data_IF_043870367553
#
_entry.id   IF_043870367553
#
_cell.length_a   1.000
_cell.length_b   1.000
_cell.length_c   1.000
_cell.angle_alpha   90.00
_cell.angle_beta   90.00
_cell.angle_gamma   90.00
#
_symmetry.space_group_name_H-M   'P 1'
#
loop_
_entity.id
_entity.type
_entity.pdbx_description
1 polymer ?
#
# COMPACT_ATOMS: atom_id res chain seq x y z
N UNK A 1 -5.88 11.40 10.93
CA UNK A 1 -4.95 11.92 10.26
C UNK A 1 -4.51 11.31 8.83
N UNK A 2 -4.43 10.85 7.81
CA UNK A 2 -4.62 10.63 6.72
C UNK A 2 -3.20 9.62 6.37
N UNK A 3 -3.62 8.24 5.88
CA UNK A 3 -2.68 7.35 5.13
C UNK A 3 -2.84 7.20 4.15
N UNK A 4 -2.12 7.73 2.87
CA UNK A 4 -2.18 7.74 1.42
C UNK A 4 -1.46 6.32 1.10
N UNK A 5 -2.02 4.94 0.51
CA UNK A 5 -0.99 3.68 0.41
C UNK A 5 -1.73 4.08 -1.48
N UNK A 6 -0.69 3.64 -1.84
CA UNK A 6 -0.69 3.81 -3.51
C UNK A 6 -0.14 2.18 -3.77
N UNK A 7 -0.70 1.59 -5.22
CA UNK A 7 -0.23 0.06 -5.46
C UNK A 7 0.47 0.77 -6.84
N UNK A 8 2.51 0.38 -6.64
CA UNK A 8 2.78 0.84 -8.01
C UNK A 8 3.45 0.18 -8.77
N UNK A 9 4.17 -0.90 -8.80
CA UNK A 9 5.07 -1.84 -9.96
C UNK A 9 4.84 -2.92 -9.31
N UNK A 10 4.72 -4.16 -10.49
CA UNK A 10 4.75 -5.02 -10.08
C UNK A 10 3.08 -6.10 -10.25
N UNK A 11 2.16 -5.33 -10.03
CA UNK A 11 0.91 -5.66 -9.70
C UNK A 11 -0.05 -6.34 -11.37
N UNK A 12 -0.12 -7.84 -11.01
CA UNK A 12 -0.76 -8.29 -12.31
C UNK A 12 -1.85 -8.71 -12.68
N UNK A 13 -3.06 -8.27 -11.93
CA UNK A 13 -4.20 -8.85 -11.47
C UNK A 13 -4.46 -9.55 -10.73
N UNK A 14 -3.60 -10.60 -10.00
CA UNK A 14 -3.72 -11.04 -8.61
C UNK A 14 -4.03 -9.85 -7.81
N UNK A 15 -5.03 -11.11 -6.95
CA UNK A 15 -5.74 -10.63 -5.13
C UNK A 15 -4.90 -9.77 -4.85
N UNK A 16 -4.92 -8.64 -4.35
CA UNK A 16 -4.66 -8.09 -2.98
C UNK A 16 -5.56 -7.48 -2.34
N UNK A 17 -5.04 -8.01 -1.10
CA UNK A 17 -5.70 -7.49 0.08
C UNK A 17 -4.95 -6.63 0.82
N UNK A 18 -5.20 -4.80 1.25
CA UNK A 18 -4.49 -4.55 2.34
C UNK A 18 -5.52 -4.07 3.46
N UNK A 19 -4.39 -4.06 4.44
CA UNK A 19 -5.44 -4.41 5.70
C UNK A 19 -4.44 -2.81 6.54
N UNK A 20 -4.90 -1.74 6.91
CA UNK A 20 -4.16 -1.19 8.25
C UNK A 20 -4.61 -0.72 9.55
N UNK A 21 -3.82 -1.43 10.25
CA UNK A 21 -3.97 -1.70 11.72
C UNK A 21 -5.45 -2.91 12.36
N UNK A 22 -5.16 -3.69 11.30
CA UNK A 22 -6.13 -5.18 11.57
C UNK A 22 -6.89 -4.77 10.70
N UNK A 23 -7.70 -3.54 10.18
CA UNK A 23 -9.12 -3.01 9.18
C UNK A 23 -8.66 -3.13 7.61
N UNK A 24 -9.38 -3.60 7.24
CA UNK A 24 -9.44 -3.90 5.81
C UNK A 24 -9.29 -2.47 5.00
N UNK A 25 -8.45 -2.12 4.21
CA UNK A 25 -8.62 -0.63 3.80
C UNK A 25 -8.51 -1.27 2.23
N UNK A 26 -7.91 -1.81 1.49
CA UNK A 26 -8.09 -2.36 -0.30
C UNK A 26 -8.72 -3.59 -0.18
N UNK A 27 -9.28 -3.89 -1.72
CA UNK A 27 -9.88 -5.33 -1.68
C UNK A 27 -10.24 -4.98 -3.49
N UNK A 28 -8.90 -5.64 -3.92
CA UNK A 28 -8.82 -6.03 -5.49
C UNK A 28 -8.12 -6.45 -6.57
N UNK A 29 -7.97 -6.22 -7.71
CA UNK A 29 -7.03 -7.12 -8.76
C UNK A 29 -6.57 -5.74 -9.23
N UNK A 30 -5.74 -5.24 -8.98
CA UNK A 30 -5.47 -4.07 -9.66
C UNK A 30 -3.95 -4.17 -10.39
N UNK A 31 -3.82 -3.80 -11.51
CA UNK A 31 -2.90 -3.85 -12.92
C UNK A 31 -1.83 -2.66 -12.94
N UNK A 32 -0.54 -2.95 -13.03
CA UNK A 32 0.21 -1.78 -13.09
C UNK A 32 0.02 -1.13 -14.54
N UNK A 33 -0.36 0.21 -15.14
CA UNK A 33 -0.28 0.71 -16.12
C UNK A 33 1.27 1.37 -16.29
N UNK A 34 1.62 0.49 -17.21
CA UNK A 34 3.32 0.55 -17.56
C UNK A 34 3.51 1.95 -17.87
N UNK A 35 3.18 2.62 -18.61
CA UNK A 35 3.50 4.16 -19.08
C UNK A 35 3.32 4.86 -17.49
N UNK A 36 3.04 4.73 -16.32
CA UNK A 36 3.35 5.62 -15.45
C UNK A 36 3.35 4.62 -14.28
N UNK A 37 3.79 3.52 -14.00
CA UNK A 37 4.06 2.58 -12.46
C UNK A 37 2.78 2.85 -11.96
N UNK A 38 2.01 3.35 -12.10
CA UNK A 38 0.79 3.32 -10.74
C UNK A 38 -0.62 2.41 -11.13
N UNK A 39 -0.92 1.71 -10.46
CA UNK A 39 -1.90 0.52 -10.23
C UNK A 39 -3.04 0.87 -9.13
N UNK A 40 -2.99 1.35 -8.30
CA UNK A 40 -4.48 1.67 -7.56
C UNK A 40 -4.05 2.63 -5.96
N UNK A 41 -4.79 3.21 -5.43
CA UNK A 41 -4.72 3.72 -4.30
C UNK A 41 -6.07 3.71 -3.58
N UNK A 42 -5.59 3.65 -2.24
CA UNK A 42 -6.62 4.01 -1.22
C UNK A 42 -5.96 5.03 0.10
N UNK A 43 -6.98 6.14 0.28
CA UNK A 43 -7.08 6.77 1.56
C UNK A 43 -7.75 6.27 2.95
N UNK A 44 -6.25 5.96 3.66
CA UNK A 44 -7.32 5.38 5.21
C UNK A 44 -7.66 6.84 6.30
N UNK A 45 -8.40 7.30 6.73
CA UNK A 45 -8.72 8.04 7.71
C UNK A 45 -7.86 7.17 9.21
N UNK A 46 -7.11 7.96 10.20
CA UNK A 46 -6.45 7.33 11.21
C UNK A 46 -7.05 8.17 12.32
N UNK A 47 -7.58 7.45 13.06
CA UNK A 47 -8.55 7.92 14.14
C UNK A 47 -8.22 8.49 15.19
N UNK A 48 -6.20 8.16 16.08
CA UNK A 48 -5.59 8.96 16.77
C UNK A 48 -4.46 8.94 16.14
N UNK A 49 -3.65 9.86 16.36
CA UNK A 49 -2.16 9.84 16.30
C UNK A 49 -1.28 9.04 16.86
N UNK A 50 -1.03 7.77 16.33
CA UNK A 50 -0.30 6.99 16.82
C UNK A 50 0.94 7.12 16.71
N UNK A 51 2.10 6.37 16.97
CA UNK A 51 3.86 6.91 15.98
C UNK A 51 3.89 6.01 14.77
N UNK A 52 3.36 5.25 14.93
CA UNK A 52 3.39 4.38 13.66
C UNK A 52 1.84 3.43 13.87
N UNK A 53 1.46 2.24 12.69
CA UNK A 53 0.96 1.48 12.36
C UNK A 53 1.05 0.55 11.41
N UNK A 54 0.64 -0.74 11.37
CA UNK A 54 0.89 -1.59 10.69
C UNK A 54 0.28 -1.54 9.34
N UNK A 55 0.41 -1.74 8.57
CA UNK A 55 0.09 -2.03 6.94
C UNK A 55 0.59 -3.45 6.93
N UNK A 56 -0.82 -4.41 6.27
CA UNK A 56 -0.67 -6.09 6.32
C UNK A 56 -1.03 -5.81 4.71
N UNK A 57 -0.18 -6.61 4.11
CA UNK A 57 -0.43 -6.96 2.10
C UNK A 57 -0.97 -7.98 2.04
N UNK A 58 -1.97 -8.78 1.71
CA UNK A 58 -2.08 -10.26 1.66
C UNK A 58 -2.12 -10.51 -0.27
N UNK A 59 -1.37 -11.20 -0.83
CA UNK A 59 -1.73 -11.89 -2.13
C UNK A 59 -2.40 -13.09 -2.20
N UNK A 60 -3.58 -13.55 -1.65
CA UNK A 60 -4.45 -14.86 -1.63
C UNK A 60 -3.93 -15.99 -2.24
N UNK A 61 -3.73 -15.45 -4.07
CA UNK A 61 -3.81 -16.48 -4.95
C UNK A 61 -2.23 -17.11 -5.05
N UNK A 62 -0.86 -16.34 -4.42
CA UNK A 62 0.14 -16.66 -4.29
C UNK A 62 0.37 -17.14 -2.83
N UNK A 63 -0.15 -16.61 -1.62
CA UNK A 63 -0.04 -17.76 -0.20
C UNK A 63 0.86 -16.95 0.22
N UNK A 64 1.25 -15.16 -0.13
CA UNK A 64 2.16 -14.31 0.26
C UNK A 64 1.36 -13.46 1.66
N UNK A 65 2.13 -13.06 2.85
CA UNK A 65 1.71 -11.89 3.68
C UNK A 65 2.66 -11.35 4.06
N UNK A 66 2.48 -10.31 3.67
CA UNK A 66 3.88 -8.92 4.61
C UNK A 66 3.27 -8.13 5.60
N UNK A 67 4.37 -7.67 6.32
CA UNK A 67 3.33 -6.69 6.84
C UNK A 67 5.16 -5.54 7.04
N UNK A 68 4.42 -4.16 7.53
CA UNK A 68 5.12 -2.83 7.48
C UNK A 68 4.77 -2.22 8.11
N UNK A 69 5.67 -2.01 9.29
CA UNK A 69 5.04 -0.75 10.09
C UNK A 69 6.05 0.75 9.81
N UNK A 70 4.69 1.47 9.55
CA UNK A 70 4.67 2.75 8.43
C UNK A 70 4.77 3.75 9.78
N UNK A 71 5.33 4.72 9.43
CA UNK A 71 5.26 6.16 11.02
C UNK A 71 4.11 6.78 10.35
N UNK A 72 3.84 7.40 11.20
CA UNK A 72 2.49 8.34 10.74
C UNK A 72 2.39 9.57 11.71
N UNK A 73 3.60 10.06 12.43
CA UNK A 73 3.50 11.22 13.03
C UNK A 73 3.47 12.25 12.08
N UNK A 74 2.88 11.98 10.87
CA UNK A 74 2.49 13.34 10.01
C UNK A 74 1.93 12.13 9.16
N UNK A 75 0.86 13.51 7.87
CA UNK A 75 0.29 12.57 6.68
C UNK A 75 1.64 11.99 5.73
N UNK A 76 1.19 11.11 5.64
CA UNK A 76 2.00 9.97 5.42
C UNK A 76 1.85 9.09 3.63
N UNK A 77 2.78 9.20 2.75
CA UNK A 77 1.74 8.77 1.81
C UNK A 77 3.50 7.31 1.72
N UNK A 78 2.42 5.96 1.32
CA UNK A 78 3.47 5.01 0.71
C UNK A 78 2.82 4.38 -0.58
N UNK A 79 4.40 3.84 -1.05
CA UNK A 79 4.27 2.98 -2.19
C UNK A 79 4.35 1.31 -1.69
N UNK A 80 3.43 0.77 -2.58
CA UNK A 80 3.98 -0.81 -2.39
C UNK A 80 3.75 -1.00 -3.85
N UNK A 81 5.17 -1.21 -4.03
CA UNK A 81 6.01 -2.38 -5.43
C UNK A 81 6.40 -3.53 -5.14
N UNK A 82 5.64 -4.30 -5.78
CA UNK A 82 5.75 -5.78 -5.66
C UNK A 82 6.97 -6.41 -6.94
N UNK A 83 7.34 -7.17 -6.17
CA UNK A 83 8.97 -7.79 -6.62
C UNK A 83 9.17 -9.14 -6.72
N UNK A 84 8.99 -10.01 -7.71
CA UNK A 84 8.71 -11.38 -7.83
C UNK A 84 7.78 -11.67 -6.85
N UNK A 85 7.72 -12.03 -5.24
CA UNK A 85 7.08 -12.31 -4.18
C UNK A 85 7.11 -11.36 -3.07
N UNK A 86 7.94 -10.07 -3.01
CA UNK A 86 8.13 -9.41 -2.31
C UNK A 86 7.62 -8.46 -2.69
N UNK A 87 6.66 -7.78 -1.40
CA UNK A 87 6.11 -6.71 -1.12
C UNK A 87 6.72 -5.05 -0.53
N UNK A 88 7.83 -4.77 -1.69
CA UNK A 88 8.46 -3.69 -0.98
C UNK A 88 7.59 -2.16 -0.64
N UNK A 89 8.05 -1.60 0.45
CA UNK A 89 7.50 -0.39 0.75
C UNK A 89 8.44 0.96 0.97
N UNK A 90 7.94 2.09 0.04
CA UNK A 90 8.46 3.36 -0.16
C UNK A 90 7.45 4.37 0.84
N UNK A 91 7.75 5.15 1.89
CA UNK A 91 7.47 5.69 2.81
C UNK A 91 8.28 7.43 1.95
N UNK A 92 7.17 8.44 2.18
CA UNK A 92 7.74 9.37 1.86
C UNK A 92 6.55 10.89 2.56
N UNK A 93 6.82 12.19 2.93
CA UNK A 93 5.91 13.01 3.58
C UNK A 93 5.15 13.68 2.39
N UNK A 94 4.83 13.07 0.95
CA UNK A 94 4.24 14.22 0.26
C UNK A 94 3.89 12.95 -1.41
N UNK A 95 2.80 13.27 -1.54
CA UNK A 95 2.50 12.50 -2.84
C UNK A 95 3.43 12.24 -3.81
N UNK A 96 3.17 11.02 -4.79
CA UNK A 96 4.10 10.19 -5.64
C UNK A 96 3.63 11.19 -6.79
N UNK A 97 4.97 11.65 -7.71
CA UNK A 97 4.65 11.65 -8.80
C UNK A 97 4.28 10.97 -9.68
N UNK A 98 3.58 10.92 -10.66
CA UNK A 98 3.23 9.73 -11.96
C UNK A 98 3.37 10.74 -12.93
N UNK A 99 4.23 10.57 -14.18
CA UNK A 99 4.36 10.90 -15.43
C UNK A 99 3.82 9.94 -16.38
#
# INVERSE_FOLDING_TARGET
MKLHIELQEGWGGDLVEVSVGGKRAYDGRPTTRMQTGYAAGVEVDLPDPEESVTVEVRLPDRGIITRHEVSIRHETWIGLNLEGDEVRVREQPEQFGYV
#
